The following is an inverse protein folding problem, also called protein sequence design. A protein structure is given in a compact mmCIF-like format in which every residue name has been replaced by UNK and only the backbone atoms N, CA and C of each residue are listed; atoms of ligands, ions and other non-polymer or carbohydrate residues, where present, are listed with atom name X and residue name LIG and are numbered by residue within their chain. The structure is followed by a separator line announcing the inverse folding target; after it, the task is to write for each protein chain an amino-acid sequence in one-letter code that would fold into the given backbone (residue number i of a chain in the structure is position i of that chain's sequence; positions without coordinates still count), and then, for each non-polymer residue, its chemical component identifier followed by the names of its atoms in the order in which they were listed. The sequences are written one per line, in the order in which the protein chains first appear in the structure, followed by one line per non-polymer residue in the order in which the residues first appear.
data_IF_240930777167
#
_entry.id   IF_240930777167
#
_cell.length_a   1.000
_cell.length_b   1.000
_cell.length_c   1.000
_cell.angle_alpha   90.00
_cell.angle_beta   90.00
_cell.angle_gamma   90.00
#
_symmetry.space_group_name_H-M   'P 1'
#
loop_
_entity.id
_entity.type
_entity.pdbx_description
1 polymer ?
#
# COMPACT_ATOMS: atom_id res chain seq x y z
N UNK A 1 -8.40 5.49 -7.71
CA UNK A 1 -9.67 4.25 -7.22
C UNK A 1 -9.95 4.74 -5.99
N UNK A 2 -11.75 3.90 -6.03
CA UNK A 2 -11.89 3.65 -4.79
C UNK A 2 -13.00 2.20 -4.95
N UNK A 3 -13.03 1.22 -3.97
CA UNK A 3 -13.75 0.32 -3.71
C UNK A 3 -14.12 -0.24 -2.30
N UNK A 4 -15.00 -0.11 -2.12
CA UNK A 4 -16.05 -0.44 -0.82
C UNK A 4 -16.40 -1.37 -0.58
N UNK A 5 -16.36 -2.43 0.84
CA UNK A 5 -16.44 -3.29 1.65
C UNK A 5 -17.00 -3.51 2.92
N UNK A 6 -18.58 -4.18 3.33
CA UNK A 6 -18.61 -4.14 4.57
C UNK A 6 -19.66 -3.24 4.80
N UNK A 7 -20.39 -2.70 3.71
CA UNK A 7 -20.94 -1.30 3.92
C UNK A 7 -20.46 -0.14 4.31
N UNK A 8 -19.07 -0.01 3.29
CA UNK A 8 -18.32 1.47 3.62
C UNK A 8 -17.06 1.05 4.75
N UNK A 9 -17.43 -0.13 5.76
CA UNK A 9 -16.66 0.45 6.85
C UNK A 9 -14.95 -0.65 6.31
N UNK A 10 -14.76 -0.58 5.21
CA UNK A 10 -13.74 -0.80 5.05
C UNK A 10 -13.29 -0.37 3.38
N UNK A 11 -12.17 0.34 2.67
CA UNK A 11 -12.12 0.36 1.39
C UNK A 11 -11.14 0.02 0.73
N UNK A 12 -10.31 -0.15 -0.53
CA UNK A 12 -8.92 0.23 -1.25
C UNK A 12 -9.31 0.96 -2.11
N UNK A 13 -8.92 2.00 -1.66
CA UNK A 13 -8.39 3.13 -2.23
C UNK A 13 -6.80 4.06 -2.62
N UNK A 14 -6.58 5.01 -3.66
CA UNK A 14 -5.63 5.37 -3.41
C UNK A 14 -4.65 5.71 -2.56
N UNK A 15 -3.47 5.82 -2.59
CA UNK A 15 -2.57 6.73 -1.47
C UNK A 15 -2.93 8.04 -1.30
N UNK A 16 -2.87 8.81 -0.36
CA UNK A 16 -2.76 9.58 0.25
C UNK A 16 -1.81 10.07 0.69
N UNK A 17 -0.92 11.52 0.64
CA UNK A 17 0.07 12.06 1.62
C UNK A 17 -0.17 11.93 3.35
N UNK A 18 -1.38 11.92 3.60
CA UNK A 18 -1.81 11.86 5.29
C UNK A 18 -1.94 10.56 5.77
N UNK A 19 -1.78 9.66 4.68
CA UNK A 19 -1.20 8.02 5.48
C UNK A 19 0.00 7.81 5.86
N UNK A 20 0.99 8.94 5.47
CA UNK A 20 2.45 8.62 6.35
C UNK A 20 2.39 8.34 7.65
N UNK A 21 1.55 9.00 8.12
CA UNK A 21 1.67 8.51 9.69
C UNK A 21 1.40 7.21 10.30
N UNK A 22 0.26 6.63 9.73
CA UNK A 22 -0.23 5.31 10.17
C UNK A 22 0.70 4.32 9.58
N UNK A 23 0.79 4.93 8.16
CA UNK A 23 2.03 3.24 7.55
C UNK A 23 3.25 3.85 8.12
N UNK A 24 4.07 4.61 8.85
CA UNK A 24 5.01 4.85 10.03
C UNK A 24 5.02 4.21 11.24
N UNK A 25 3.79 4.39 12.01
CA UNK A 25 2.96 3.70 13.19
C UNK A 25 3.14 1.98 12.60
N UNK A 26 2.70 1.56 11.56
CA UNK A 26 2.18 -0.04 11.62
C UNK A 26 3.54 -0.64 11.09
N UNK A 27 3.84 0.05 10.00
CA UNK A 27 5.58 -0.27 9.45
C UNK A 27 6.25 -0.68 10.25
N UNK A 28 6.66 0.02 12.02
CA UNK A 28 7.68 -0.02 12.41
C UNK A 28 6.85 -1.01 13.67
N UNK A 29 6.11 -1.03 13.32
CA UNK A 29 5.75 -2.53 14.38
C UNK A 29 7.08 -3.90 14.23
N UNK A 30 7.62 -3.93 15.56
CA UNK A 30 8.78 -4.93 15.63
C UNK A 30 7.52 -6.77 14.80
N UNK A 31 6.36 -6.64 15.38
CA UNK A 31 5.40 -7.73 15.26
C UNK A 31 5.48 -8.12 13.53
N UNK A 32 5.03 -7.12 13.02
CA UNK A 32 5.04 -7.06 12.01
C UNK A 32 6.27 -6.68 10.62
N UNK A 33 7.30 -6.22 11.22
CA UNK A 33 8.34 -6.25 10.39
C UNK A 33 9.45 -7.66 10.25
N UNK A 34 9.00 -8.59 11.34
CA UNK A 34 9.80 -9.75 11.43
C UNK A 34 9.30 -10.49 10.27
N UNK A 35 8.27 -10.73 9.52
CA UNK A 35 7.51 -11.05 8.62
C UNK A 35 7.80 -10.38 7.27
N UNK A 36 8.92 -9.56 7.07
CA UNK A 36 9.31 -8.29 6.20
C UNK A 36 10.77 -9.20 5.09
N UNK A 37 10.90 -8.59 4.00
CA UNK A 37 11.95 -9.09 3.32
C UNK A 37 13.13 -7.85 4.40
N UNK A 38 13.85 -8.65 4.56
CA UNK A 38 15.57 -7.84 4.76
C UNK A 38 15.71 -6.33 4.10
N UNK A 39 15.28 -6.07 3.05
CA UNK A 39 15.64 -4.95 2.31
C UNK A 39 14.37 -3.86 3.74
N UNK A 40 13.37 -3.74 3.78
CA UNK A 40 12.25 -3.42 4.70
C UNK A 40 13.29 -2.71 6.13
N UNK A 41 13.25 -1.37 6.21
CA UNK A 41 13.83 -0.94 7.08
C UNK A 41 13.23 -0.98 8.09
N UNK A 42 14.34 -1.09 9.40
CA UNK A 42 13.92 -1.37 10.39
C UNK A 42 14.91 -0.62 11.89
N UNK A 43 14.30 0.25 12.26
CA UNK A 43 13.44 1.05 12.51
C UNK A 43 12.89 1.64 11.48
N UNK A 44 11.50 1.84 11.33
CA UNK A 44 11.18 2.63 10.23
C UNK A 44 10.39 3.78 10.41
N UNK A 45 11.00 4.90 9.47
CA UNK A 45 10.88 6.22 10.02
C UNK A 45 9.74 6.88 9.29
N UNK A 46 9.24 8.54 9.83
CA UNK A 46 8.42 9.39 9.05
C UNK A 46 9.17 8.97 7.33
N UNK A 47 10.18 9.81 7.64
CA UNK A 47 11.12 9.66 6.36
C UNK A 47 10.50 8.16 4.85
N UNK A 48 10.87 6.99 5.32
CA UNK A 48 10.11 6.28 5.03
C UNK A 48 9.05 6.14 4.41
N UNK A 49 8.19 6.11 5.11
CA UNK A 49 6.83 6.39 4.37
C UNK A 49 6.50 7.51 3.82
N UNK A 50 7.00 8.79 4.18
CA UNK A 50 6.64 9.38 3.10
C UNK A 50 7.44 9.35 1.53
N UNK A 51 8.50 9.01 2.11
CA UNK A 51 9.33 8.06 0.32
C UNK A 51 8.29 7.34 -0.08
N UNK A 52 8.19 5.98 0.88
CA UNK A 52 7.33 5.02 0.20
C UNK A 52 5.72 5.84 -0.62
N UNK A 53 4.65 6.35 -0.15
CA UNK A 53 3.76 7.46 -0.50
C UNK A 53 4.37 7.83 -1.68
N UNK A 54 5.50 8.46 -1.82
CA UNK A 54 5.81 9.35 -3.19
C UNK A 54 5.96 8.54 -4.18
N UNK A 55 7.09 7.45 -4.42
CA UNK A 55 6.72 6.71 -5.15
C UNK A 55 5.69 6.26 -5.54
N UNK A 56 4.68 5.55 -4.76
CA UNK A 56 3.62 4.52 -4.93
C UNK A 56 2.48 5.03 -5.66
N UNK A 57 2.38 6.67 -5.54
CA UNK A 57 1.26 7.68 -5.54
C UNK A 57 2.14 8.18 -7.41
N UNK A 58 2.96 8.26 -7.83
CA UNK A 58 3.63 8.76 -8.99
C UNK A 58 3.53 7.80 -9.88
N UNK A 59 3.35 6.57 -9.44
CA UNK A 59 3.41 4.93 -10.53
C UNK A 59 1.87 5.50 -11.72
N UNK A 60 2.47 5.23 -12.96
CA UNK A 60 1.24 4.98 -13.72
C UNK A 60 1.66 3.62 -15.05
N UNK A 61 0.58 2.46 -14.96
CA UNK A 61 -0.65 2.88 -14.11
C UNK A 61 -0.56 2.42 -12.36
N UNK A 62 -1.10 3.25 -11.58
CA UNK A 62 -1.58 2.60 -10.02
C UNK A 62 -1.70 1.50 -10.14
N UNK A 63 -0.94 1.04 -9.01
CA UNK A 63 -0.88 -0.79 -8.87
C UNK A 63 -0.35 -0.93 -7.62
N UNK A 64 -0.14 -0.03 -6.49
CA UNK A 64 -0.08 -0.30 -4.71
C UNK A 64 -1.24 0.26 -4.98
N UNK A 65 -2.18 0.27 -3.89
CA UNK A 65 -2.97 0.56 -2.64
C UNK A 65 -3.29 0.55 -1.97
N UNK A 66 -3.80 1.71 -0.89
CA UNK A 66 -4.06 1.45 0.24
C UNK A 66 -5.31 0.73 0.69
N UNK A 67 -5.11 -0.43 1.73
CA UNK A 67 -6.25 -0.86 2.54
C UNK A 67 -6.36 -0.01 3.92
N UNK A 68 -7.93 1.02 3.77
CA UNK A 68 -8.57 1.59 5.13
C UNK A 68 -9.91 1.44 5.52
N UNK A 69 -9.63 2.02 6.77
CA UNK A 69 -11.11 2.11 6.83
C UNK A 69 -11.54 3.74 7.32
N UNK A 70 -12.59 3.76 8.17
CA UNK A 70 -12.99 5.37 7.95
C UNK A 70 -12.19 6.66 8.06
N UNK A 71 -11.13 6.36 8.87
CA UNK A 71 -10.23 7.06 9.58
C UNK A 71 -8.81 7.02 9.01
N UNK A 72 -7.94 5.88 8.87
CA UNK A 72 -6.47 5.60 8.17
C UNK A 72 -6.50 4.39 7.48
N UNK A 73 -5.37 4.62 6.69
CA UNK A 73 -4.62 3.16 6.03
C UNK A 73 -4.44 2.77 7.03
N UNK A 74 -4.62 1.00 7.01
CA UNK A 74 -4.52 0.17 7.94
C UNK A 74 -3.56 -0.76 7.36
N UNK A 75 -3.56 -1.08 5.98
CA UNK A 75 -2.44 -1.95 5.14
C UNK A 75 -2.70 -1.57 3.71
N UNK A 76 -1.87 -2.23 3.11
CA UNK A 76 -1.15 -2.28 1.62
C UNK A 76 -1.73 -3.56 1.00
N UNK A 77 -1.92 -3.51 -0.44
CA UNK A 77 -2.11 -4.08 -1.50
C UNK A 77 -1.66 -3.88 -2.65
N UNK A 78 -1.22 -4.51 -3.18
CA UNK A 78 -0.36 -4.31 -4.88
C UNK A 78 -0.53 -5.56 -6.08
N UNK A 79 -1.05 -4.72 -6.88
CA UNK A 79 -1.10 -5.76 -8.09
C UNK A 79 0.59 -5.86 -8.82
N UNK A 80 0.56 -7.11 -9.21
CA UNK A 80 1.76 -7.65 -10.12
C UNK A 80 1.11 -7.81 -11.48
N UNK A 81 1.29 -7.03 -12.29
CA UNK A 81 1.09 -6.96 -13.48
C UNK A 81 1.55 -8.45 -14.28
N UNK A 82 1.09 -9.24 -14.83
CA UNK A 82 1.92 -10.59 -15.62
C UNK A 82 2.25 -10.05 -16.66
N UNK A 83 3.26 -10.24 -17.14
CA UNK A 83 3.86 -9.32 -18.47
C UNK A 83 3.09 -10.88 -19.73
N UNK A 84 2.90 -12.11 -19.24
CA UNK A 84 2.33 -13.12 -20.16
C UNK A 84 0.92 -13.40 -19.63
N UNK A 85 -0.14 -13.38 -20.48
CA UNK A 85 -1.12 -14.03 -20.91
C UNK A 85 -1.26 -13.69 -22.78
N UNK A 86 -0.99 -14.91 -23.35
CA UNK A 86 -1.17 -15.18 -24.16
C UNK A 86 -2.06 -14.28 -25.56
N UNK A 87 -1.89 -13.57 -25.85
CA UNK A 87 -2.88 -12.35 -26.91
C UNK A 87 -2.95 -13.53 -28.10
N UNK A 88 -4.77 -13.79 -27.75
CA UNK A 88 -5.70 -14.33 -28.27
C UNK A 88 -5.24 -14.34 -30.10
N UNK A 89 -4.91 -16.14 -29.78
CA UNK A 89 -4.57 -16.65 -31.55
C UNK A 89 -5.98 -17.52 -31.36
N UNK A 90 -7.32 -16.92 -31.72
CA UNK A 90 -7.97 -17.39 -32.29
C UNK A 90 -7.41 -18.32 -33.73
#
# INVERSE_FOLDING_TARGET
MKIEFLSGKYMIRDWQRDDAESVSGYANNRKIWINLRDIFPHPYTMANAEAFLSIVMEDDPKTVFAIANEVEAIGSIGLMVGKDVHRFTA
#
